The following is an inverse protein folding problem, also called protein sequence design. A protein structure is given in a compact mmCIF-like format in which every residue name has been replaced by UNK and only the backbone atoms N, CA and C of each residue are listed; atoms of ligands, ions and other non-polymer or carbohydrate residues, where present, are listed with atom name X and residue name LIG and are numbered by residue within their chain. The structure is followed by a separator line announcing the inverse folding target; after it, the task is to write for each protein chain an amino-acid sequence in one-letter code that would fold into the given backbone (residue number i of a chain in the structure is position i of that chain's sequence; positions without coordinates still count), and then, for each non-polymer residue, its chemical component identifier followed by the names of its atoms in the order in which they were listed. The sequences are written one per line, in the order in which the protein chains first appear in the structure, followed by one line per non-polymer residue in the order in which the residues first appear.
data_IF_536013948521
#
_entry.id   IF_536013948521
#
_cell.length_a   1.000
_cell.length_b   1.000
_cell.length_c   1.000
_cell.angle_alpha   90.00
_cell.angle_beta   90.00
_cell.angle_gamma   90.00
#
_symmetry.space_group_name_H-M   'P 1'
#
loop_
_entity.id
_entity.type
_entity.pdbx_description
1 polymer ?
#
# COMPACT_ATOMS: atom_id res chain seq x y z
N UNK A 1 -4.53 -41.43 9.47
CA UNK A 1 -5.58 -40.72 8.99
C UNK A 1 -4.91 -39.75 9.43
N UNK A 2 -4.80 -38.21 7.84
CA UNK A 2 -4.36 -37.60 7.86
C UNK A 2 -5.19 -36.14 8.52
N UNK A 3 -5.42 -35.74 9.61
CA UNK A 3 -6.20 -34.60 10.51
C UNK A 3 -6.49 -33.69 9.59
N UNK A 4 -7.55 -33.55 8.92
CA UNK A 4 -8.01 -32.82 7.77
C UNK A 4 -7.88 -31.35 8.71
N UNK A 5 -7.21 -30.40 7.80
CA UNK A 5 -7.13 -29.19 8.41
C UNK A 5 -8.64 -28.40 8.84
N UNK A 6 -8.89 -28.02 9.93
CA UNK A 6 -10.46 -27.70 9.98
C UNK A 6 -10.65 -26.12 9.19
N UNK A 7 -11.82 -25.90 8.83
CA UNK A 7 -11.95 -24.79 8.20
C UNK A 7 -13.07 -24.23 8.67
N UNK A 8 -12.58 -22.92 8.92
CA UNK A 8 -13.53 -22.25 9.85
C UNK A 8 -13.79 -20.83 9.60
N UNK A 9 -15.27 -20.34 9.11
CA UNK A 9 -15.56 -19.17 8.27
C UNK A 9 -15.39 -17.98 8.83
N UNK A 10 -15.44 -16.80 8.59
CA UNK A 10 -15.05 -15.89 9.24
C UNK A 10 -16.12 -14.51 7.97
N UNK A 11 -16.66 -13.97 9.25
CA UNK A 11 -16.78 -12.58 8.52
C UNK A 11 -15.78 -11.92 7.94
N UNK A 12 -15.49 -11.26 8.67
CA UNK A 12 -14.13 -10.19 8.51
C UNK A 12 -12.69 -10.86 9.05
N UNK A 13 -11.63 -10.15 8.19
CA UNK A 13 -10.54 -10.24 8.68
C UNK A 13 -9.79 -9.58 8.27
N UNK A 14 -8.48 -8.78 9.45
CA UNK A 14 -7.66 -7.81 8.69
C UNK A 14 -6.04 -8.95 8.78
N UNK A 15 -5.43 -8.60 7.45
CA UNK A 15 -4.24 -9.14 7.36
C UNK A 15 -3.19 -8.39 7.01
N UNK A 16 -2.05 -8.39 7.88
CA UNK A 16 -1.10 -7.16 7.83
C UNK A 16 0.66 -7.94 7.43
N UNK A 17 0.67 -7.28 6.48
CA UNK A 17 2.17 -7.41 5.71
C UNK A 17 3.12 -6.38 6.05
N UNK A 18 4.44 -7.08 6.82
CA UNK A 18 5.18 -6.07 7.72
C UNK A 18 6.54 -6.72 7.40
N UNK A 19 7.52 -5.97 6.97
CA UNK A 19 9.21 -6.20 6.46
C UNK A 19 9.79 -4.39 6.51
N UNK A 20 11.12 -4.67 5.75
CA UNK A 20 12.35 -3.93 5.69
C UNK A 20 11.23 -2.95 4.31
N UNK A 21 11.70 -1.86 3.95
CA UNK A 21 11.02 -1.52 2.49
C UNK A 21 11.61 -1.83 1.37
N UNK A 22 12.87 -3.00 1.45
CA UNK A 22 13.14 -3.62 0.51
C UNK A 22 12.45 -4.97 -0.02
N UNK A 23 11.63 -5.59 1.45
CA UNK A 23 10.97 -7.01 1.05
C UNK A 23 9.84 -6.94 0.65
N UNK A 24 9.46 -6.24 -0.18
CA UNK A 24 8.19 -6.14 -0.89
C UNK A 24 6.87 -6.33 -0.40
N UNK A 25 6.51 -6.04 0.70
CA UNK A 25 5.47 -6.09 1.51
C UNK A 25 4.36 -5.47 0.94
N UNK A 26 4.82 -4.15 0.42
CA UNK A 26 3.63 -3.09 -0.97
C UNK A 26 3.27 -4.07 -1.76
N UNK A 27 4.21 -4.97 -2.69
CA UNK A 27 3.67 -5.78 -3.58
C UNK A 27 2.88 -7.35 -3.17
N UNK A 28 2.73 -7.53 -1.94
CA UNK A 28 2.83 -8.69 -1.59
C UNK A 28 1.01 -8.17 -0.79
N UNK A 29 0.96 -7.06 -0.09
CA UNK A 29 -0.09 -7.08 0.21
C UNK A 29 -1.53 -6.08 -1.09
N UNK A 30 -0.88 -6.09 -1.76
CA UNK A 30 -1.25 -5.60 -3.50
C UNK A 30 -2.03 -6.41 -4.09
N UNK A 31 -1.34 -7.26 -4.40
CA UNK A 31 -1.36 -9.10 -4.62
C UNK A 31 -2.44 -9.93 -3.95
N UNK A 32 -2.73 -9.53 -2.39
CA UNK A 32 -3.65 -10.20 -1.80
C UNK A 32 -4.83 -9.48 -1.53
N UNK A 33 -5.06 -8.10 -1.77
CA UNK A 33 -6.15 -7.46 -1.93
C UNK A 33 -6.64 -7.45 -3.12
N UNK A 34 -5.78 -7.76 -4.14
CA UNK A 34 -6.83 -8.14 -5.85
C UNK A 34 -7.21 -9.52 -5.72
N UNK A 35 -6.47 -10.41 -5.37
CA UNK A 35 -7.17 -11.69 -5.08
C UNK A 35 -8.73 -12.09 -4.68
N UNK A 36 -8.49 -11.14 -2.88
CA UNK A 36 -9.99 -10.87 -2.57
C UNK A 36 -10.64 -10.31 -3.01
N UNK A 37 -10.81 -9.30 -3.72
CA UNK A 37 -11.66 -8.45 -4.57
C UNK A 37 -12.49 -9.36 -6.08
N UNK A 38 -11.23 -10.29 -6.46
CA UNK A 38 -11.80 -11.02 -7.87
C UNK A 38 -12.61 -12.19 -7.17
N UNK A 39 -12.00 -12.26 -6.20
CA UNK A 39 -12.86 -13.78 -5.07
C UNK A 39 -14.39 -13.02 -4.64
N UNK A 40 -14.44 -11.61 -4.81
CA UNK A 40 -16.22 -10.86 -4.05
C UNK A 40 -15.89 -10.87 -2.91
N UNK A 41 -14.60 -10.71 -2.32
CA UNK A 41 -14.75 -9.77 -0.89
C UNK A 41 -14.75 -8.05 -1.02
N UNK A 42 -15.64 -8.01 -0.54
CA UNK A 42 -15.38 -6.13 -0.03
C UNK A 42 -13.63 -5.79 0.52
N UNK A 43 -12.89 -5.43 0.18
CA UNK A 43 -11.72 -5.42 0.72
C UNK A 43 -11.50 -3.01 1.12
N UNK A 44 -10.64 -2.93 2.16
CA UNK A 44 -9.92 -1.80 2.15
C UNK A 44 -8.74 -2.44 2.68
N UNK A 45 -7.57 -1.27 2.17
CA UNK A 45 -6.30 -1.19 2.40
C UNK A 45 -5.73 -0.08 3.02
N UNK A 46 -4.80 -0.11 3.35
CA UNK A 46 -3.87 0.65 4.40
C UNK A 46 -1.98 0.32 3.98
N UNK A 47 -1.75 1.09 2.86
CA UNK A 47 0.03 0.43 2.61
C UNK A 47 0.71 1.99 3.98
N UNK A 48 1.29 0.96 4.14
CA UNK A 48 2.00 2.02 5.61
C UNK A 48 3.90 1.74 5.13
N UNK A 49 3.88 2.88 4.84
CA UNK A 49 5.45 2.99 4.19
C UNK A 49 6.35 3.76 5.13
N UNK A 50 7.57 3.45 5.81
CA UNK A 50 8.53 3.93 6.21
C UNK A 50 8.86 4.98 7.03
N UNK A 51 8.69 5.24 8.12
CA UNK A 51 9.52 6.66 8.46
C UNK A 51 10.55 7.21 7.58
N UNK A 52 11.65 6.57 7.96
CA UNK A 52 12.47 7.42 7.22
C UNK A 52 12.60 6.25 5.77
N UNK A 53 12.87 7.11 4.56
CA UNK A 53 13.07 7.12 3.28
C UNK A 53 14.08 5.93 3.53
N UNK A 54 15.32 6.18 3.51
CA UNK A 54 16.60 5.30 3.75
C UNK A 54 17.08 4.66 4.76
N UNK A 55 15.98 4.15 6.00
CA UNK A 55 16.42 3.70 7.17
C UNK A 55 17.40 2.54 6.58
N UNK A 56 18.55 2.39 7.64
CA UNK A 56 19.24 1.15 7.74
C UNK A 56 17.74 -0.26 7.85
N UNK A 57 18.65 -1.54 6.79
CA UNK A 57 17.43 -2.79 7.16
C UNK A 57 17.90 -3.66 8.83
N UNK A 58 16.23 -3.86 9.09
CA UNK A 58 16.58 -4.31 10.02
C UNK A 58 16.16 -3.08 11.14
N UNK A 59 16.02 -2.02 11.02
CA UNK A 59 15.56 -0.99 12.02
C UNK A 59 14.22 -0.99 12.30
N UNK A 60 13.74 0.04 13.37
CA UNK A 60 12.40 0.35 13.77
C UNK A 60 11.86 1.59 12.41
N UNK A 61 12.46 2.62 11.97
CA UNK A 61 12.44 3.12 11.18
C UNK A 61 11.93 2.94 9.80
N UNK A 62 13.08 1.76 9.79
CA UNK A 62 12.53 1.32 8.23
C UNK A 62 11.75 0.22 7.90
N UNK A 63 10.63 0.13 8.56
CA UNK A 63 10.10 -0.85 8.58
C UNK A 63 8.65 -0.42 7.68
N UNK A 64 8.44 -1.44 6.50
CA UNK A 64 7.06 -0.71 5.90
C UNK A 64 6.28 -2.20 5.81
N UNK A 65 4.67 -1.27 5.97
CA UNK A 65 3.73 -2.60 5.93
C UNK A 65 2.96 -2.48 4.79
N UNK A 66 1.81 -2.95 5.02
CA UNK A 66 0.80 -3.10 4.00
C UNK A 66 -0.56 -4.25 5.01
N UNK A 67 -1.44 -3.72 5.02
CA UNK A 67 -2.93 -3.98 5.67
C UNK A 67 -3.64 -3.93 4.76
N UNK A 68 -4.32 -5.23 4.73
CA UNK A 68 -5.65 -5.60 4.15
C UNK A 68 -6.77 -5.96 5.07
N UNK A 69 -7.99 -4.97 5.12
CA UNK A 69 -9.17 -5.72 5.62
C UNK A 69 -10.05 -6.22 4.43
N UNK A 70 -10.59 -7.49 4.67
CA UNK A 70 -11.38 -7.79 3.81
C UNK A 70 -12.82 -8.64 4.88
N UNK A 71 -14.23 -8.62 3.36
CA UNK A 71 -15.00 -9.36 4.49
C UNK A 71 -15.87 -10.11 3.48
N UNK A 72 -16.63 -10.11 4.12
CA UNK A 72 -18.25 -10.45 3.17
C UNK A 72 -19.12 -9.58 3.26
N UNK A 73 -18.70 -8.95 3.57
CA UNK A 73 -19.51 -7.68 3.86
C UNK A 73 -19.11 -6.29 3.52
N UNK A 74 -19.94 -4.96 3.60
CA UNK A 74 -19.02 -3.51 2.96
C UNK A 74 -18.17 -3.67 4.40
N UNK A 75 -17.04 -3.27 3.81
CA UNK A 75 -15.88 -2.69 4.91
C UNK A 75 -15.69 -1.14 4.47
N UNK A 76 -15.75 -0.67 5.92
CA UNK A 76 -15.44 1.11 5.34
C UNK A 76 -14.16 1.59 6.07
N UNK A 77 -13.61 0.95 6.82
CA UNK A 77 -12.21 1.08 7.39
C UNK A 77 -11.04 0.39 7.18
N UNK A 78 -10.29 0.38 7.35
CA UNK A 78 -8.50 -0.66 7.18
C UNK A 78 -8.35 -1.61 8.35
N UNK A 79 -9.44 -0.88 9.23
CA UNK A 79 -9.29 -2.28 10.30
C UNK A 79 -8.44 -1.59 11.14
N UNK A 80 -8.49 -1.80 12.21
CA UNK A 80 -7.78 -1.24 13.55
C UNK A 80 -6.62 -2.42 13.94
N UNK A 81 -6.80 -3.04 14.32
CA UNK A 81 -5.83 -4.74 14.67
C UNK A 81 -6.06 -5.52 14.07
N UNK A 82 -5.18 -6.18 13.51
CA UNK A 82 -4.73 -7.08 12.88
C UNK A 82 -4.83 -8.87 13.52
N UNK A 83 -5.74 -9.85 12.46
CA UNK A 83 -5.78 -10.95 12.93
C UNK A 83 -4.53 -12.07 12.87
N UNK A 84 -4.21 -11.49 11.51
CA UNK A 84 -2.99 -12.43 10.64
C UNK A 84 -1.84 -11.17 10.52
N UNK A 85 -0.39 -11.27 11.33
CA UNK A 85 0.90 -10.91 10.99
C UNK A 85 1.73 -11.20 10.52
N UNK A 86 2.12 -10.84 8.91
CA UNK A 86 3.61 -11.32 8.73
C UNK A 86 4.91 -10.74 9.09
N UNK A 87 5.49 -10.78 10.10
CA UNK A 87 6.59 -9.89 10.28
C UNK A 87 7.80 -10.68 9.82
N UNK A 88 8.66 -10.50 8.82
CA UNK A 88 9.44 -10.63 7.88
C UNK A 88 10.60 -10.33 8.70
N UNK A 89 10.67 -9.90 9.73
CA UNK A 89 12.30 -9.40 10.69
C UNK A 89 11.58 -9.10 12.01
N UNK A 90 12.34 -9.10 13.19
CA UNK A 90 11.62 -8.51 14.37
C UNK A 90 11.48 -7.32 14.32
N UNK A 91 12.08 -6.12 13.37
CA UNK A 91 11.62 -4.87 13.90
C UNK A 91 10.62 -4.53 13.42
N UNK A 92 9.96 -5.18 12.34
CA UNK A 92 8.60 -5.43 11.73
C UNK A 92 7.90 -6.30 12.84
N UNK A 93 7.93 -7.06 13.48
CA UNK A 93 7.28 -7.70 14.70
C UNK A 93 7.28 -6.49 16.13
N UNK A 94 8.31 -5.97 15.95
CA UNK A 94 8.05 -4.82 17.31
C UNK A 94 7.16 -3.36 16.98
N UNK A 95 7.50 -2.67 15.58
CA UNK A 95 6.90 -1.85 14.61
C UNK A 95 5.08 -2.12 15.15
N UNK A 96 4.84 -3.30 14.91
CA UNK A 96 3.40 -4.44 14.85
C UNK A 96 2.94 -4.40 16.29
N UNK A 97 3.63 -5.09 17.51
CA UNK A 97 2.84 -5.16 18.32
C UNK A 97 1.83 -4.77 18.96
N UNK A 98 1.24 -3.05 18.66
CA UNK A 98 0.15 -2.49 19.38
C UNK A 98 -0.86 -2.48 17.80
N UNK A 99 -0.94 -2.94 16.57
CA UNK A 99 -1.48 -3.37 16.14
C UNK A 99 -2.38 -4.80 15.62
N UNK A 100 -1.97 -5.46 16.30
CA UNK A 100 -2.42 -6.95 16.01
C UNK A 100 -3.35 -7.34 17.48
N UNK A 101 -4.70 -8.10 17.36
CA UNK A 101 -4.98 -8.67 18.55
C UNK A 101 -4.40 -9.72 19.44
N UNK A 102 -5.22 -10.16 20.43
CA UNK A 102 -4.48 -11.11 21.52
C UNK A 102 -3.97 -12.00 20.51
N UNK A 103 -4.79 -12.69 19.61
CA UNK A 103 -5.35 -14.19 19.82
C UNK A 103 -4.42 -14.42 17.99
N UNK A 104 -3.98 -13.33 17.76
CA UNK A 104 -3.86 -13.30 16.02
C UNK A 104 -2.47 -14.36 15.79
N UNK A 105 -2.55 -14.75 14.60
CA UNK A 105 -1.37 -15.33 13.76
C UNK A 105 -0.41 -15.15 13.47
N UNK A 106 0.59 -14.64 13.80
CA UNK A 106 1.89 -14.20 13.56
C UNK A 106 2.71 -15.23 13.11
N UNK A 107 2.65 -15.24 11.67
CA UNK A 107 4.15 -15.89 10.49
C UNK A 107 5.10 -14.89 10.64
N UNK A 108 6.60 -15.88 10.82
CA UNK A 108 7.90 -15.32 11.21
C UNK A 108 8.51 -15.90 10.10
N UNK A 109 9.82 -14.97 9.68
CA UNK A 109 10.73 -15.87 8.89
C UNK A 109 11.55 -16.02 9.63
N UNK A 110 11.88 -16.93 10.46
CA UNK A 110 13.02 -17.75 11.62
C UNK A 110 14.50 -17.30 10.95
N UNK A 111 15.06 -17.29 9.76
CA UNK A 111 16.32 -16.93 9.73
C UNK A 111 16.74 -15.03 9.33
N UNK A 112 15.56 -14.55 9.81
CA UNK A 112 15.81 -13.07 10.06
C UNK A 112 15.49 -12.83 11.60
N UNK A 113 15.18 -13.54 12.26
CA UNK A 113 15.27 -13.26 13.79
C UNK A 113 16.47 -13.68 14.62
N UNK A 114 17.92 -13.71 14.03
CA UNK A 114 19.35 -14.06 14.88
C UNK A 114 19.16 -12.79 15.73
N UNK A 115 20.48 -13.36 16.81
CA UNK A 115 21.14 -12.20 17.58
C UNK A 115 21.16 -10.94 17.39
N UNK A 116 22.08 -11.01 16.20
CA UNK A 116 22.40 -9.29 15.20
C UNK A 116 21.05 -8.52 15.04
N UNK A 117 19.83 -9.30 14.28
CA UNK A 117 18.28 -8.49 14.13
C UNK A 117 17.97 -8.42 15.19
N UNK A 118 17.54 -9.30 16.63
CA UNK A 118 17.25 -8.93 17.14
C UNK A 118 17.62 -7.53 18.23
N UNK A 119 19.28 -7.58 17.90
CA UNK A 119 20.24 -6.32 18.47
C UNK A 119 19.56 -4.86 17.47
N UNK A 120 19.64 -4.81 16.15
CA UNK A 120 19.08 -4.00 15.23
C UNK A 120 17.94 -3.18 15.65
N UNK A 121 16.81 -4.14 16.24
CA UNK A 121 15.51 -3.94 16.39
C UNK A 121 15.20 -3.28 17.96
N UNK A 122 16.74 -3.13 18.61
CA UNK A 122 16.64 -3.03 19.89
C UNK A 122 15.53 -3.97 20.96
N UNK A 123 15.98 -5.62 20.69
CA UNK A 123 15.63 -5.90 21.88
C UNK A 123 16.47 -6.15 22.81
N UNK A 124 16.29 -6.37 24.07
CA UNK A 124 17.04 -6.91 24.79
C UNK A 124 17.41 -8.30 25.31
N UNK A 125 16.45 -8.82 25.06
CA UNK A 125 16.44 -10.61 25.21
C UNK A 125 16.26 -11.59 23.87
N UNK A 126 17.20 -12.42 23.98
CA UNK A 126 16.42 -13.65 23.04
C UNK A 126 15.17 -14.11 22.69
N UNK A 127 14.50 -13.58 23.67
CA UNK A 127 13.02 -14.24 23.39
C UNK A 127 12.06 -13.01 22.59
N UNK A 128 12.05 -12.47 21.79
CA UNK A 128 11.24 -11.20 21.59
C UNK A 128 9.36 -11.43 21.55
N UNK A 129 8.94 -12.75 21.72
CA UNK A 129 7.50 -12.44 22.03
C UNK A 129 7.17 -12.41 23.48
N UNK A 130 8.42 -13.34 24.49
CA UNK A 130 7.99 -12.83 25.73
C UNK A 130 8.68 -11.07 25.83
N UNK A 131 9.37 -10.49 25.92
CA UNK A 131 9.35 -9.48 25.96
C UNK A 131 8.14 -8.23 25.18
N UNK A 132 7.66 -8.65 24.32
CA UNK A 132 6.43 -7.76 23.96
C UNK A 132 5.07 -8.59 24.35
N UNK A 133 5.13 -9.25 25.34
CA UNK A 133 4.08 -9.93 26.12
C UNK A 133 2.69 -10.53 25.26
N UNK A 134 3.70 -11.20 24.06
CA UNK A 134 3.01 -11.74 23.15
C UNK A 134 2.54 -13.47 23.42
N UNK A 135 2.24 -13.83 24.61
CA UNK A 135 2.05 -14.99 24.95
C UNK A 135 0.53 -15.81 24.77
N UNK A 136 0.01 -15.23 23.94
CA UNK A 136 -1.33 -15.94 23.38
C UNK A 136 -1.38 -15.41 22.36
N UNK A 137 -0.44 -15.07 21.42
CA UNK A 137 -0.55 -15.27 19.61
C UNK A 137 -0.03 -16.66 19.49
N UNK A 138 -0.56 -17.15 18.21
CA UNK A 138 -0.36 -18.94 17.17
C UNK A 138 1.19 -17.98 16.66
N UNK A 139 2.11 -18.48 16.73
CA UNK A 139 3.55 -17.69 16.35
C UNK A 139 3.55 -19.06 15.07
N UNK A 140 3.41 -18.59 13.75
CA UNK A 140 3.78 -19.93 12.68
C UNK A 140 5.09 -19.62 12.24
N UNK A 141 6.33 -20.39 12.91
CA UNK A 141 8.06 -19.98 12.25
C UNK A 141 8.21 -20.63 11.22
N UNK A 142 8.86 -20.17 10.35
CA UNK A 142 9.36 -20.57 9.04
C UNK A 142 10.54 -20.33 8.80
N UNK A 143 11.39 -20.78 8.54
CA UNK A 143 12.86 -20.60 7.73
C UNK A 143 12.79 -19.91 6.05
N UNK A 144 12.04 -18.98 5.92
CA UNK A 144 11.44 -18.86 4.73
C UNK A 144 12.57 -18.48 4.12
N UNK A 145 13.57 -17.78 4.49
CA UNK A 145 14.72 -17.23 3.70
C UNK A 145 16.19 -18.64 3.19
N UNK A 146 15.82 -19.22 3.87
CA UNK A 146 16.42 -20.67 3.42
C UNK A 146 15.71 -21.46 2.53
N UNK A 147 14.26 -21.30 3.12
CA UNK A 147 13.74 -22.44 1.84
C UNK A 147 13.53 -21.40 0.73
N UNK A 148 13.25 -20.36 0.43
CA UNK A 148 13.64 -19.61 -0.79
C UNK A 148 14.57 -19.88 -1.24
N UNK A 149 15.63 -19.58 -0.73
CA UNK A 149 17.05 -20.42 -1.52
C UNK A 149 17.49 -21.05 -2.05
N UNK A 150 16.65 -22.44 -1.58
CA UNK A 150 16.76 -23.54 -1.50
C UNK A 150 16.39 -23.89 -2.81
N UNK A 151 15.05 -24.00 -2.95
CA UNK A 151 13.95 -24.07 -4.08
C UNK A 151 14.01 -23.35 -5.03
N UNK A 152 14.80 -22.14 -5.34
CA UNK A 152 15.41 -21.18 -6.69
C UNK A 152 16.58 -21.17 -6.75
N UNK A 153 17.25 -22.37 -6.22
CA UNK A 153 19.17 -23.29 -6.88
C UNK A 153 19.00 -22.99 -8.12
N UNK A 154 18.23 -24.16 -8.55
CA UNK A 154 17.91 -24.47 -10.41
C UNK A 154 17.67 -23.34 -11.18
N UNK A 155 17.05 -21.94 -10.41
CA UNK A 155 17.03 -20.72 -11.72
C UNK A 155 18.47 -19.82 -11.87
N UNK A 156 19.52 -19.99 -11.27
CA UNK A 156 21.13 -19.44 -11.37
C UNK A 156 20.92 -18.07 -11.51
N UNK A 157 19.96 -17.82 -9.93
CA UNK A 157 19.84 -16.66 -9.28
C UNK A 157 20.70 -16.32 -8.69
N UNK A 158 21.16 -14.68 -8.65
CA UNK A 158 22.18 -14.48 -7.67
C UNK A 158 21.55 -14.15 -6.22
N UNK A 159 22.26 -14.12 -5.04
CA UNK A 159 21.05 -14.26 -3.61
C UNK A 159 20.56 -13.28 -3.40
N UNK A 160 21.15 -12.34 -3.92
CA UNK A 160 19.72 -11.08 -3.51
C UNK A 160 18.76 -11.06 -4.46
N UNK A 161 18.58 -11.59 -5.47
CA UNK A 161 17.30 -11.47 -6.21
C UNK A 161 17.12 -12.88 -6.12
N UNK A 162 17.30 -13.78 -5.44
CA UNK A 162 16.50 -15.11 -4.56
C UNK A 162 15.93 -14.82 -3.86
N UNK A 163 16.41 -13.72 -2.57
CA UNK A 163 15.75 -13.85 -1.49
C UNK A 163 14.68 -12.40 -1.44
N UNK A 164 15.06 -11.32 -2.97
CA UNK A 164 13.57 -11.05 -2.81
C UNK A 164 12.06 -11.49 -3.20
N UNK A 165 12.26 -12.92 -3.48
CA UNK A 165 11.62 -14.01 -3.70
C UNK A 165 10.76 -13.79 -2.12
N UNK A 166 11.00 -14.11 -1.02
CA UNK A 166 10.52 -14.30 0.17
C UNK A 166 9.36 -13.98 0.27
N UNK A 167 9.00 -12.78 0.26
CA UNK A 167 8.07 -12.40 0.39
C UNK A 167 6.60 -12.83 -0.66
N UNK A 168 7.27 -13.35 -1.41
CA UNK A 168 6.04 -14.57 -2.35
C UNK A 168 5.80 -15.87 -1.67
N UNK A 169 7.16 -16.22 -0.91
CA UNK A 169 6.48 -17.09 -0.09
C UNK A 169 5.75 -17.10 0.95
N UNK A 170 6.17 -15.94 1.16
CA UNK A 170 4.55 -15.27 2.53
C UNK A 170 3.74 -15.19 2.28
N UNK A 171 3.19 -14.71 1.22
CA UNK A 171 2.20 -14.49 0.24
C UNK A 171 1.47 -16.06 0.25
N UNK A 172 2.15 -17.20 -0.22
CA UNK A 172 1.60 -18.55 -0.58
C UNK A 172 0.95 -18.48 0.38
N UNK A 173 2.24 -18.72 1.77
CA UNK A 173 1.27 -19.46 3.02
C UNK A 173 -0.39 -18.70 3.39
N UNK A 174 0.14 -17.16 3.16
CA UNK A 174 -1.39 -16.77 3.74
C UNK A 174 -2.12 -16.92 2.81
N UNK A 175 -2.24 -17.03 0.61
CA UNK A 175 -3.15 -18.00 0.34
C UNK A 175 -3.48 -19.45 0.65
N UNK A 176 -2.89 -19.88 1.49
CA UNK A 176 -2.82 -21.27 1.84
C UNK A 176 -3.68 -20.98 3.33
N UNK A 177 -3.60 -20.20 3.94
CA UNK A 177 -4.34 -20.08 5.21
C UNK A 177 -6.06 -19.65 5.19
N UNK A 178 -6.04 -18.88 4.03
CA UNK A 178 -7.04 -18.10 3.30
C UNK A 178 -8.09 -18.66 2.09
N UNK A 179 -7.82 -20.32 1.98
CA UNK A 179 -8.09 -20.64 0.90
C UNK A 179 -8.14 -20.07 -0.26
N UNK A 180 -6.94 -19.44 -0.70
CA UNK A 180 -7.01 -18.43 -2.14
C UNK A 180 -6.53 -18.46 -3.30
N UNK A 181 -7.44 -19.71 -4.34
CA UNK A 181 -6.14 -20.10 -5.22
C UNK A 181 -5.57 -18.98 -5.94
N UNK A 182 -4.24 -19.68 -6.49
CA UNK A 182 -2.83 -19.33 -6.98
C UNK A 182 -3.08 -18.54 -8.63
N UNK A 183 -3.82 -18.74 -9.42
CA UNK A 183 -4.08 -18.51 -10.52
C UNK A 183 -3.68 -17.11 -11.17
N UNK A 184 -4.65 -16.12 -10.06
CA UNK A 184 -4.60 -14.58 -10.38
C UNK A 184 -3.24 -14.18 -9.80
N UNK A 185 -2.30 -14.47 -8.62
CA UNK A 185 -1.40 -13.87 -8.54
C UNK A 185 -0.61 -14.36 -9.20
N UNK A 186 -0.99 -15.36 -9.57
CA UNK A 186 0.58 -15.72 -10.82
C UNK A 186 0.32 -14.94 -12.09
N UNK A 187 -0.61 -14.96 -12.83
CA UNK A 187 -1.20 -13.52 -14.03
C UNK A 187 -0.86 -12.21 -13.33
N UNK A 188 -0.75 -11.94 -12.38
CA UNK A 188 -0.09 -10.65 -11.95
C UNK A 188 1.08 -10.51 -12.15
N UNK A 189 1.69 -11.41 -11.41
CA UNK A 189 3.04 -11.30 -11.35
C UNK A 189 3.59 -12.03 -12.78
N UNK A 190 3.18 -12.64 -14.00
CA UNK A 190 3.96 -12.57 -15.33
C UNK A 190 3.74 -11.33 -15.99
N UNK A 191 2.43 -10.49 -15.51
CA UNK A 191 2.29 -9.05 -16.17
C UNK A 191 3.20 -7.74 -15.63
N UNK A 192 3.29 -7.89 -14.19
CA UNK A 192 3.95 -7.33 -13.44
C UNK A 192 5.61 -7.43 -14.42
N UNK A 193 6.48 -8.71 -14.14
CA UNK A 193 7.57 -9.06 -14.75
C UNK A 193 7.84 -9.15 -15.81
N UNK A 194 6.74 -9.24 -17.00
CA UNK A 194 6.58 -9.72 -17.93
C UNK A 194 8.42 -9.73 -19.26
N UNK A 195 8.96 -8.38 -18.72
CA UNK A 195 10.65 -8.48 -19.12
C UNK A 195 11.23 -8.60 -18.99
N UNK A 196 11.26 -10.29 -17.74
CA UNK A 196 12.19 -10.74 -16.86
C UNK A 196 11.38 -12.30 -16.63
N UNK A 197 11.65 -13.28 -17.64
CA UNK A 197 11.26 -14.36 -17.23
C UNK A 197 11.72 -14.98 -16.46
N UNK A 198 12.95 -14.59 -15.84
CA UNK A 198 13.97 -15.64 -15.19
C UNK A 198 12.86 -15.75 -13.68
N UNK A 199 12.53 -14.10 -13.26
CA UNK A 199 11.92 -13.33 -12.35
C UNK A 199 10.53 -13.83 -11.99
N UNK A 200 9.50 -14.14 -13.55
CA UNK A 200 8.67 -14.52 -13.21
C UNK A 200 8.04 -15.94 -12.47
N UNK A 201 9.55 -16.88 -12.86
CA UNK A 201 9.31 -18.28 -12.86
C UNK A 201 9.71 -18.26 -11.26
N UNK A 202 10.86 -17.71 -10.83
CA UNK A 202 11.13 -17.58 -9.42
C UNK A 202 10.10 -17.20 -8.44
N UNK A 203 9.49 -15.87 -8.76
CA UNK A 203 8.27 -15.54 -7.98
C UNK A 203 7.33 -16.63 -7.79
N UNK A 204 6.75 -17.01 -8.62
CA UNK A 204 5.73 -18.13 -8.67
C UNK A 204 6.16 -19.19 -8.10
N UNK A 205 7.60 -19.77 -8.58
CA UNK A 205 7.66 -21.05 -7.39
C UNK A 205 7.85 -20.78 -5.63
N UNK A 206 8.33 -19.41 -5.51
CA UNK A 206 8.28 -19.31 -4.36
C UNK A 206 6.81 -19.20 -3.69
N UNK A 207 6.57 -18.68 -4.44
CA UNK A 207 4.32 -18.27 -4.33
C UNK A 207 3.89 -20.05 -3.71
N UNK A 208 4.26 -20.78 -4.81
CA UNK A 208 4.01 -22.36 -4.81
C UNK A 208 4.56 -22.89 -3.60
N UNK A 209 5.65 -22.72 -3.30
CA UNK A 209 6.35 -23.11 -2.16
C UNK A 209 5.93 -23.06 -0.89
N UNK A 210 5.59 -21.41 -0.89
CA UNK A 210 4.92 -20.65 0.23
C UNK A 210 3.29 -21.76 0.82
N UNK A 211 2.88 -22.05 -0.02
CA UNK A 211 1.20 -22.34 -0.54
C UNK A 211 1.57 -23.86 0.05
N UNK A 212 2.65 -24.97 -0.59
CA UNK A 212 2.64 -25.97 -0.59
C UNK A 212 3.32 -26.25 1.08
N UNK A 213 3.88 -25.69 1.67
CA UNK A 213 4.55 -25.56 2.74
C UNK A 213 3.35 -25.30 4.07
N UNK A 214 2.47 -24.70 3.84
CA UNK A 214 1.11 -24.60 4.67
C UNK A 214 0.31 -25.65 4.65
N UNK A 215 0.34 -26.47 3.74
CA UNK A 215 -1.13 -27.52 3.16
C UNK A 215 -0.03 -28.53 3.94
N UNK A 216 1.32 -28.50 3.68
CA UNK A 216 1.85 -29.79 3.95
C UNK A 216 2.37 -30.22 5.69
N UNK A 217 2.58 -28.56 6.44
CA UNK A 217 2.68 -29.39 7.95
C UNK A 217 2.13 -28.91 8.32
N UNK A 218 0.58 -28.69 7.84
CA UNK A 218 -0.47 -28.19 8.95
C UNK A 218 -0.02 -26.70 9.69
N UNK A 219 0.58 -26.02 9.18
CA UNK A 219 1.51 -24.86 9.58
C UNK A 219 0.08 -24.05 10.73
N UNK A 220 -0.98 -24.01 10.50
CA UNK A 220 -2.10 -23.69 11.50
C UNK A 220 -3.00 -24.59 12.08
N UNK A 221 -3.59 -24.74 13.01
CA UNK A 221 -4.74 -25.52 13.54
C UNK A 221 -6.00 -25.89 12.78
N UNK A 222 -5.95 -24.20 11.87
CA UNK A 222 -7.39 -24.22 11.28
C UNK A 222 -6.73 -23.12 10.03
N UNK A 223 -7.80 -23.96 8.64
CA UNK A 223 -7.51 -22.85 7.73
C UNK A 223 -9.02 -22.02 7.85
N UNK A 224 -8.89 -20.56 6.74
CA UNK A 224 -10.01 -19.51 7.21
C UNK A 224 -10.72 -19.41 5.99
N UNK A 225 -11.89 -19.18 5.99
CA UNK A 225 -12.89 -18.88 4.17
C UNK A 225 -13.31 -17.76 4.86
N UNK A 226 -13.55 -16.50 3.87
CA UNK A 226 -14.45 -15.72 3.83
C UNK A 226 -15.58 -16.04 2.72
N UNK A 227 -16.72 -15.87 3.18
CA UNK A 227 -17.33 -15.66 1.68
C UNK A 227 -17.59 -14.50 0.96
N UNK A 228 -17.79 -14.86 -0.34
CA UNK A 228 -18.06 -13.39 -0.94
C UNK A 228 -19.16 -13.02 -0.77
N UNK A 229 -18.56 -11.42 -1.07
CA UNK A 229 -19.76 -10.62 -1.17
C UNK A 229 -21.20 -10.61 -1.77
N UNK A 230 -22.35 -10.17 -1.06
CA UNK A 230 -23.24 -10.09 -1.93
C UNK A 230 -23.49 -8.83 -2.43
N UNK A 231 -23.49 -8.89 -3.77
CA UNK A 231 -23.15 -7.41 -5.05
C UNK A 231 -23.90 -7.67 -6.07
N UNK A 232 -24.31 -6.57 -6.39
CA UNK A 232 -25.07 -6.40 -7.65
C UNK A 232 -24.19 -6.86 -9.27
N UNK A 233 -24.72 -7.36 -10.11
CA UNK A 233 -24.07 -7.76 -11.05
C UNK A 233 -23.53 -6.44 -11.71
N UNK A 234 -22.25 -6.18 -11.82
CA UNK A 234 -21.36 -5.22 -12.82
C UNK A 234 -20.11 -5.23 -12.68
N UNK A 235 -19.41 -4.47 -13.46
CA UNK A 235 -18.44 -4.23 -13.93
C UNK A 235 -17.63 -3.29 -11.86
N UNK A 236 -16.76 -4.20 -11.26
CA UNK A 236 -16.15 -3.80 -10.11
C UNK A 236 -14.62 -3.31 -10.15
N UNK A 237 -13.99 -2.05 -9.91
CA UNK A 237 -12.66 -1.79 -10.10
C UNK A 237 -11.78 -1.43 -9.01
N UNK A 238 -10.99 -2.28 -8.11
CA UNK A 238 -10.15 -1.90 -6.93
C UNK A 238 -9.47 -0.47 -7.48
N UNK A 239 -9.33 0.81 -6.46
CA UNK A 239 -9.42 2.07 -6.71
C UNK A 239 -8.64 2.43 -5.56
N UNK A 240 -7.75 2.91 -5.64
CA UNK A 240 -7.46 4.38 -4.73
C UNK A 240 -7.43 5.58 -4.57
N UNK A 241 -8.02 6.45 -3.75
CA UNK A 241 -7.97 8.12 -3.47
C UNK A 241 -7.58 9.04 -4.84
N UNK A 242 -6.32 8.73 -5.01
CA UNK A 242 -5.63 9.27 -6.09
C UNK A 242 -5.84 8.71 -7.32
N UNK A 243 -6.13 7.27 -7.50
CA UNK A 243 -6.36 7.17 -8.64
C UNK A 243 -8.07 7.09 -9.18
N UNK A 244 -9.00 7.28 -7.82
CA UNK A 244 -10.33 7.58 -8.18
C UNK A 244 -10.44 9.38 -8.59
N UNK A 245 -9.60 10.12 -8.02
CA UNK A 245 -9.46 11.61 -8.11
C UNK A 245 -8.67 11.60 -9.60
N UNK A 246 -7.95 11.08 -9.86
CA UNK A 246 -7.23 11.38 -11.45
C UNK A 246 -8.78 10.37 -12.60
N UNK A 247 -9.43 9.85 -12.43
CA UNK A 247 -10.62 9.42 -12.65
C UNK A 247 -11.51 10.59 -12.89
N UNK A 248 -12.16 10.73 -11.57
CA UNK A 248 -13.15 12.27 -11.25
C UNK A 248 -12.74 13.31 -12.30
N UNK A 249 -11.44 13.49 -12.49
CA UNK A 249 -10.80 15.01 -12.85
C UNK A 249 -11.42 14.47 -14.76
N UNK A 250 -10.86 13.71 -15.27
CA UNK A 250 -11.07 13.03 -16.66
C UNK A 250 -12.42 13.32 -16.89
N UNK A 251 -13.42 12.61 -16.23
CA UNK A 251 -14.43 12.46 -16.18
C UNK A 251 -15.58 13.98 -16.00
N UNK A 252 -15.09 14.81 -15.16
CA UNK A 252 -15.17 16.53 -14.99
C UNK A 252 -15.12 17.01 -15.97
N UNK A 253 -13.81 17.57 -17.08
CA UNK A 253 -13.43 17.39 -18.21
C UNK A 253 -13.97 17.38 -19.60
N UNK A 254 -14.23 16.03 -19.93
CA UNK A 254 -15.11 15.27 -20.78
C UNK A 254 -16.71 15.67 -20.74
N UNK A 255 -17.31 15.53 -19.22
CA UNK A 255 -18.46 16.68 -19.25
C UNK A 255 -19.05 17.96 -19.18
N UNK A 256 -17.70 18.45 -19.27
CA UNK A 256 -17.47 20.17 -19.26
C UNK A 256 -17.16 20.27 -20.63
N UNK A 257 -16.98 19.33 -21.70
CA UNK A 257 -16.29 19.85 -22.73
C UNK A 257 -15.13 20.46 -22.69
N UNK A 258 -14.21 20.45 -21.77
CA UNK A 258 -12.98 21.03 -21.38
C UNK A 258 -11.51 20.02 -21.86
N UNK A 259 -10.58 20.55 -21.86
CA UNK A 259 -9.21 20.17 -22.34
C UNK A 259 -8.79 19.70 -20.64
N UNK A 260 -8.50 18.35 -20.45
CA UNK A 260 -8.20 18.60 -18.54
C UNK A 260 -6.41 19.08 -18.76
N UNK A 261 -6.34 19.54 -18.17
CA UNK A 261 -4.67 20.08 -17.88
C UNK A 261 -3.99 20.00 -15.97
N UNK A 262 -3.24 18.96 -15.65
CA UNK A 262 -2.91 19.04 -14.57
C UNK A 262 -1.03 19.79 -14.43
N UNK A 263 -0.83 20.87 -13.94
CA UNK A 263 0.65 21.08 -13.97
C UNK A 263 0.70 20.70 -12.05
N UNK A 264 2.07 20.29 -11.66
CA UNK A 264 2.22 19.49 -10.77
C UNK A 264 3.54 19.30 -10.55
N UNK A 265 4.12 19.20 -9.32
CA UNK A 265 5.25 18.76 -9.20
C UNK A 265 5.02 17.41 -8.20
N UNK A 266 5.83 16.61 -8.55
CA UNK A 266 6.17 15.55 -7.59
C UNK A 266 6.49 15.86 -5.53
N UNK A 267 5.07 14.98 -5.01
CA UNK A 267 5.11 15.15 -3.82
C UNK A 267 4.72 13.79 -3.35
N UNK A 268 5.06 13.16 -2.29
CA UNK A 268 4.43 12.05 -1.49
C UNK A 268 3.43 12.59 -0.56
N UNK A 269 1.94 11.92 -0.87
CA UNK A 269 1.54 11.09 -1.68
C UNK A 269 1.10 11.16 -2.93
N UNK A 270 1.15 12.45 -3.24
CA UNK A 270 0.09 13.28 -4.17
C UNK A 270 0.62 12.47 -5.85
N UNK A 271 2.16 11.94 -5.86
CA UNK A 271 2.79 12.12 -7.16
C UNK A 271 1.80 11.29 -8.20
N UNK A 272 0.89 10.34 -7.24
CA UNK A 272 0.43 9.44 -7.99
C UNK A 272 -0.84 9.43 -9.06
N UNK A 273 -1.51 10.75 -8.68
CA UNK A 273 -2.13 11.42 -9.93
C UNK A 273 -1.75 12.33 -10.93
N UNK A 274 -0.32 12.46 -11.15
CA UNK A 274 0.44 12.83 -12.15
C UNK A 274 0.99 11.86 -12.59
N UNK A 275 1.30 10.68 -12.34
CA UNK A 275 1.65 9.38 -13.06
C UNK A 275 0.44 8.90 -13.39
N UNK A 276 -0.59 8.51 -13.00
CA UNK A 276 -1.97 8.41 -13.41
C UNK A 276 -2.60 9.31 -14.97
N UNK A 277 -2.16 10.26 -14.85
CA UNK A 277 -2.94 10.97 -15.89
C UNK A 277 -2.14 11.49 -16.73
N UNK A 278 -0.62 11.11 -16.29
CA UNK A 278 0.28 10.78 -17.47
C UNK A 278 -0.02 9.92 -18.52
N UNK A 279 -0.55 8.82 -18.20
CA UNK A 279 -0.47 7.59 -19.13
C UNK A 279 -2.23 8.11 -20.55
N UNK A 280 -2.97 8.83 -19.74
CA UNK A 280 -4.31 9.16 -20.47
C UNK A 280 -4.02 10.36 -21.29
N UNK A 281 -3.05 10.53 -22.08
CA UNK A 281 -2.71 11.35 -22.93
C UNK A 281 -3.72 10.90 -24.74
N UNK A 282 -4.25 9.31 -24.38
CA UNK A 282 -5.82 9.04 -25.72
C UNK A 282 -6.93 9.51 -25.24
N UNK A 283 -6.79 10.46 -24.16
CA UNK A 283 -8.29 11.40 -24.01
C UNK A 283 -7.90 12.61 -23.79
N UNK A 284 -6.50 13.20 -24.80
CA UNK A 284 -6.48 14.60 -24.46
C UNK A 284 -5.82 15.06 -23.11
N UNK A 285 -5.56 14.21 -22.23
CA UNK A 285 -5.17 15.03 -21.12
C UNK A 285 -3.34 15.61 -21.21
N UNK A 286 -3.58 16.94 -20.28
CA UNK A 286 -2.35 17.47 -20.57
C UNK A 286 -1.58 17.53 -19.14
N UNK A 287 -0.22 17.01 -18.87
CA UNK A 287 0.35 16.94 -17.99
C UNK A 287 1.74 17.55 -17.77
N UNK A 288 1.79 18.69 -17.13
CA UNK A 288 3.24 19.08 -16.86
C UNK A 288 3.91 19.16 -15.43
N UNK A 289 4.79 18.33 -15.74
CA UNK A 289 5.64 18.35 -14.56
C UNK A 289 6.64 19.38 -14.31
N UNK A 290 6.69 20.13 -13.21
CA UNK A 290 7.55 21.04 -13.21
C UNK A 290 7.91 21.17 -12.01
N UNK A 291 8.52 22.41 -11.75
CA UNK A 291 10.07 22.19 -11.26
C UNK A 291 10.16 22.96 -9.76
N UNK A 292 9.15 23.03 -9.29
CA UNK A 292 8.64 23.37 -7.99
C UNK A 292 7.41 23.19 -8.32
N UNK A 293 6.71 23.48 -6.53
CA UNK A 293 5.32 23.59 -6.42
C UNK A 293 4.67 24.44 -6.98
N UNK A 294 5.36 25.97 -6.79
CA UNK A 294 4.96 27.12 -7.40
C UNK A 294 5.08 27.32 -9.13
N UNK A 295 5.60 27.11 -9.70
CA UNK A 295 5.37 26.44 -11.29
C UNK A 295 4.51 25.81 -11.35
N UNK A 296 4.45 24.44 -10.86
CA UNK A 296 3.88 23.73 -11.09
C UNK A 296 1.91 24.18 -10.99
N UNK A 297 1.59 25.42 -9.80
CA UNK A 297 0.49 26.01 -10.04
C UNK A 297 0.17 27.02 -10.77
N UNK A 298 1.18 28.13 -10.97
CA UNK A 298 1.20 29.04 -12.21
C UNK A 298 1.17 28.51 -13.63
N UNK A 299 1.47 27.12 -13.94
CA UNK A 299 1.42 26.44 -15.08
C UNK A 299 -0.12 26.62 -15.36
N UNK A 300 -0.68 25.90 -13.98
CA UNK A 300 -2.37 25.61 -14.25
C UNK A 300 -3.14 26.59 -14.34
N UNK A 301 -2.82 27.80 -13.10
CA UNK A 301 -3.27 29.04 -13.64
C UNK A 301 -3.27 29.44 -15.03
N UNK A 302 -2.08 29.50 -16.14
CA UNK A 302 -2.22 29.78 -17.43
C UNK A 302 -2.92 28.79 -18.44
N UNK A 303 -3.31 27.71 -17.59
CA UNK A 303 -4.28 26.65 -18.40
C UNK A 303 -5.52 26.91 -18.30
N UNK A 304 -5.65 27.55 -17.44
CA UNK A 304 -7.58 27.39 -17.18
C UNK A 304 -7.82 29.20 -17.35
N UNK A 305 -6.69 30.12 -17.46
CA UNK A 305 -6.88 31.13 -18.46
C UNK A 305 -7.02 30.88 -19.81
N UNK A 306 -6.42 29.90 -20.43
CA UNK A 306 -6.84 29.22 -21.55
C UNK A 306 -7.86 28.35 -21.81
N UNK A 307 -8.69 28.28 -21.03
CA UNK A 307 -10.03 27.34 -21.01
C UNK A 307 -9.50 26.23 -20.97
N UNK A 308 -8.72 25.51 -19.85
CA UNK A 308 -8.82 24.42 -20.08
C UNK A 308 -9.51 23.65 -18.24
N UNK A 309 -9.74 23.05 -18.24
CA UNK A 309 -9.84 22.31 -16.65
C UNK A 309 -8.81 22.36 -16.15
N UNK A 310 -8.31 23.30 -15.10
CA UNK A 310 -6.67 23.45 -14.77
C UNK A 310 -7.16 22.65 -13.41
N UNK A 311 -5.96 21.98 -12.84
CA UNK A 311 -5.82 20.88 -11.63
C UNK A 311 -4.56 21.38 -11.19
N UNK A 312 -3.97 21.12 -10.07
CA UNK A 312 -2.54 20.87 -9.43
C UNK A 312 -3.11 19.86 -8.14
N UNK A 313 -1.69 19.46 -8.05
CA UNK A 313 -1.91 18.43 -6.95
C UNK A 313 -0.54 18.49 -6.20
N UNK A 314 -0.63 18.03 -4.85
CA UNK A 314 0.33 18.65 -4.00
C UNK A 314 -0.33 17.65 -2.48
N UNK A 315 0.90 18.04 -1.58
CA UNK A 315 0.24 17.79 -0.14
C UNK A 315 0.80 19.09 0.67
N UNK A 316 0.40 19.16 1.54
CA UNK A 316 0.52 20.06 3.11
C UNK A 316 1.54 21.28 2.55
N UNK A 317 2.77 20.93 2.54
CA UNK A 317 3.87 21.54 2.53
C UNK A 317 3.88 22.80 1.27
N UNK A 318 3.61 21.72 -0.09
CA UNK A 318 3.49 22.67 -1.17
C UNK A 318 1.90 23.04 -0.96
N UNK A 319 1.16 22.71 0.05
CA UNK A 319 -0.09 23.82 -0.38
C UNK A 319 0.24 24.74 0.33
N UNK A 320 1.27 25.13 1.08
CA UNK A 320 1.73 26.36 1.61
C UNK A 320 2.80 27.51 0.68
N UNK A 321 3.37 26.64 -0.18
CA UNK A 321 4.11 27.45 -1.20
C UNK A 321 3.05 27.70 -2.41
N UNK A 322 1.98 27.73 -2.54
CA UNK A 322 0.87 27.29 -3.50
C UNK A 322 0.01 28.84 -2.91
N UNK A 323 0.29 29.48 -1.40
CA UNK A 323 -0.53 30.43 -0.87
C UNK A 323 -0.82 31.46 -1.69
N UNK A 324 0.28 32.10 -2.58
CA UNK A 324 0.06 33.41 -3.02
C UNK A 324 -0.60 33.38 -4.75
N UNK A 325 0.15 31.91 -5.45
CA UNK A 325 -0.60 31.30 -6.51
C UNK A 325 -1.92 31.49 -6.29
N UNK A 326 -2.59 30.77 -5.20
CA UNK A 326 -4.24 30.33 -4.76
C UNK A 326 -4.84 32.06 -5.08
N UNK A 327 -4.24 32.83 -4.13
CA UNK A 327 -4.84 34.32 -4.02
C UNK A 327 -4.78 35.01 -5.33
N UNK A 328 -3.69 34.66 -6.07
CA UNK A 328 -3.95 35.37 -7.57
C UNK A 328 -5.08 34.93 -8.65
N UNK A 329 -4.88 33.92 -8.04
CA UNK A 329 -6.30 32.45 -8.71
C UNK A 329 -7.70 33.44 -8.49
N UNK A 330 -8.00 33.41 -7.27
CA UNK A 330 -8.85 34.38 -6.99
C UNK A 330 -9.31 35.59 -7.10
N UNK A 331 -8.18 36.38 -6.77
CA UNK A 331 -8.18 37.84 -7.15
C UNK A 331 -8.28 38.16 -8.54
N UNK A 332 -8.01 37.13 -9.53
CA UNK A 332 -8.55 36.97 -11.38
C UNK A 332 -9.54 36.13 -11.36
N UNK A 333 -10.84 35.83 -10.69
CA UNK A 333 -11.38 34.79 -10.27
C UNK A 333 -11.38 33.92 -11.65
N UNK A 334 -9.93 33.22 -11.24
CA UNK A 334 -9.65 32.27 -12.50
C UNK A 334 -10.11 30.71 -11.72
N UNK A 335 -10.84 29.83 -12.28
CA UNK A 335 -11.13 28.45 -11.84
C UNK A 335 -10.13 27.77 -11.96
N UNK A 336 -9.68 27.47 -10.46
CA UNK A 336 -8.26 26.39 -10.52
C UNK A 336 -8.70 25.12 -9.18
N UNK A 337 -8.93 24.06 -9.34
CA UNK A 337 -8.82 22.62 -8.94
C UNK A 337 -7.27 22.33 -7.92
N UNK A 338 -7.44 22.30 -6.76
CA UNK A 338 -6.39 22.30 -5.98
C UNK A 338 -6.41 20.81 -5.36
N UNK A 339 -5.60 19.71 -5.70
CA UNK A 339 -5.76 18.43 -4.78
C UNK A 339 -4.76 18.45 -3.94
N UNK A 340 -5.15 18.59 -2.29
CA UNK A 340 -4.24 18.42 -1.34
C UNK A 340 -3.96 17.28 -0.95
N UNK A 341 -3.71 16.46 -1.30
CA UNK A 341 -3.69 14.70 -0.61
C UNK A 341 -2.27 14.51 0.82
N UNK A 342 -3.04 14.94 1.98
CA UNK A 342 -2.55 15.21 2.80
C UNK A 342 -1.56 14.15 3.93
N UNK A 343 -0.34 14.24 4.72
CA UNK A 343 0.36 13.46 4.94
C UNK A 343 1.01 15.00 6.21
N UNK A 344 1.97 13.90 6.83
CA UNK A 344 2.62 14.66 8.09
C UNK A 344 3.30 15.66 7.63
N UNK A 345 3.52 17.05 8.43
CA UNK A 345 4.49 17.91 8.00
C UNK A 345 5.47 18.14 9.10
N UNK A 346 6.30 19.10 9.08
CA UNK A 346 6.51 19.63 7.74
C UNK A 346 6.99 18.85 6.58
N UNK A 347 7.98 19.82 5.91
CA UNK A 347 8.49 18.77 4.17
C UNK A 347 9.20 18.05 4.93
N UNK A 348 9.88 18.18 5.95
CA UNK A 348 11.35 17.41 6.37
C UNK A 348 10.74 16.44 7.49
N UNK A 349 9.50 16.58 7.80
CA UNK A 349 9.00 15.60 9.14
C UNK A 349 8.46 14.28 8.46
N UNK A 350 7.51 13.41 8.78
CA UNK A 350 6.83 12.38 8.51
C UNK A 350 6.08 12.34 7.33
N UNK A 351 7.39 12.35 6.02
CA UNK A 351 6.30 12.66 4.78
C UNK A 351 5.32 11.29 3.90
N UNK A 352 5.61 10.41 4.92
CA UNK A 352 5.17 8.87 4.14
C UNK A 352 3.84 8.60 5.48
N UNK A 353 3.38 9.59 6.29
CA UNK A 353 2.27 9.14 7.42
C UNK A 353 1.13 10.20 7.03
N UNK A 354 0.13 9.37 7.06
CA UNK A 354 -0.81 10.06 7.16
C UNK A 354 -1.34 11.69 8.12
N UNK A 355 -1.78 12.97 8.05
CA UNK A 355 -1.89 13.76 8.96
C UNK A 355 -2.79 14.38 8.31
N UNK A 356 -4.09 15.10 9.09
CA UNK A 356 -4.86 16.50 8.87
C UNK A 356 -4.07 17.69 9.67
N UNK A 357 -3.67 18.61 9.25
CA UNK A 357 -3.45 19.70 9.89
C UNK A 357 -3.09 21.33 9.09
N UNK A 358 -3.22 20.82 7.75
CA UNK A 358 -3.72 21.97 6.67
C UNK A 358 -4.73 22.16 6.50
N UNK A 359 -5.64 22.03 7.20
CA UNK A 359 -7.59 22.16 7.13
C UNK A 359 -7.59 24.03 6.86
N UNK A 360 -7.42 24.40 7.76
CA UNK A 360 -7.06 25.94 8.14
C UNK A 360 -6.60 26.40 7.07
N UNK A 361 -5.71 26.06 6.72
CA UNK A 361 -4.42 26.59 5.21
C UNK A 361 -5.08 26.57 4.50
N UNK A 362 -5.61 25.43 3.57
CA UNK A 362 -6.47 25.42 2.56
C UNK A 362 -7.87 26.22 2.79
N UNK A 363 -8.76 26.64 3.70
CA UNK A 363 -9.72 27.82 3.93
C UNK A 363 -9.05 29.29 4.15
N UNK A 364 -8.12 29.23 4.72
CA UNK A 364 -7.41 30.95 5.16
C UNK A 364 -6.25 31.42 4.85
N UNK A 365 -5.33 29.91 4.34
CA UNK A 365 -3.62 30.58 4.37
C UNK A 365 -3.34 31.23 3.11
N UNK A 366 -4.29 32.13 2.69
CA UNK A 366 -3.98 33.17 1.65
C UNK A 366 -3.75 34.68 1.83
N UNK A 367 -3.41 35.40 1.18
CA UNK A 367 -3.68 37.03 1.36
C UNK A 367 -4.99 37.20 0.63
N UNK A 368 -5.93 37.97 0.82
CA UNK A 368 -6.94 38.50 0.52
C UNK A 368 -8.51 37.64 0.63
N UNK A 369 -9.10 37.97 0.00
CA UNK A 369 -10.78 37.07 0.40
C UNK A 369 -10.52 35.72 0.54
N UNK A 370 -10.91 34.68 0.95
CA UNK A 370 -11.34 33.47 0.76
C UNK A 370 -12.69 32.42 0.63
N UNK A 371 -12.53 32.67 -0.92
CA UNK A 371 -13.88 32.07 -1.25
C UNK A 371 -13.67 30.48 -1.82
N UNK A 372 -12.53 29.93 -1.31
CA UNK A 372 -12.39 28.84 -1.50
C UNK A 372 -13.61 27.50 -0.91
N UNK A 373 -13.73 26.77 -1.41
CA UNK A 373 -14.62 25.94 -1.29
C UNK A 373 -13.71 24.18 -0.98
N UNK A 374 -13.86 23.85 0.10
CA UNK A 374 -13.16 22.50 0.87
C UNK A 374 -13.88 21.30 0.39
N UNK A 375 -13.55 20.13 -0.22
CA UNK A 375 -14.47 19.09 -0.47
C UNK A 375 -13.92 17.95 0.34
N UNK A 376 -14.29 17.26 1.04
CA UNK A 376 -13.71 16.01 1.80
C UNK A 376 -14.14 14.98 0.62
N UNK A 377 -12.86 14.01 0.34
CA UNK A 377 -13.69 12.83 -0.27
C UNK A 377 -13.89 12.20 1.32
N UNK A 378 -14.94 11.37 1.13
CA UNK A 378 -14.73 9.93 2.47
C UNK A 378 -14.94 8.45 1.93
#
# INVERSE_FOLDING_TARGET
MAEQTKVTTLEKVVVRFSGDSGDGMQLTGTIFSNLSAILGNDISTFPDFPAEIRAPQGTLSGVSGFQVHLGSRKIYTPGDKADVLVAMNPAALKVNVKHIKPNAIVIIDTDSFLKNDLTKAQFVTEDPFAELGLNSVQVVAVPISSMVKDGLAEFELDNKSALRCKNMFALGLVCWLFERPLEEAMHMLQNKFAKKPAIVKANIKALTDGYNYGHNTHATVSTYRIESTTVEPAYYTDVNGNKATSYGLIAAAEKAGLRLFLGSYPITPATDILHELAKRKDLGVITVQAEDEIAGICTAIGASFAGCLAATSTSGPGLALKGEAIGLAVISEIPLVVIDVQRGGPSTGMPTKSEQTDLMQALYGRNGESPAVVLAAS
#
